data_IF_790897816534
#
_entry.id   IF_790897816534
#
_cell.length_a   1.000
_cell.length_b   1.000
_cell.length_c   1.000
_cell.angle_alpha   90.00
_cell.angle_beta   90.00
_cell.angle_gamma   90.00
#
_symmetry.space_group_name_H-M   'P 1'
#
loop_
_entity.id
_entity.type
_entity.pdbx_description
1 polymer ?
#
# COMPACT_ATOMS: atom_id res chain seq x y z
N UNK A 1 6.77 10.68 -6.48
CA UNK A 1 7.93 9.84 -6.37
C UNK A 1 8.26 9.23 -4.91
N UNK A 2 7.23 9.30 -4.15
CA UNK A 2 7.35 8.25 -2.92
C UNK A 2 7.46 6.86 -2.82
N UNK A 3 6.58 6.04 -3.81
CA UNK A 3 6.10 4.73 -3.50
C UNK A 3 7.35 3.84 -3.50
N UNK A 4 8.79 4.50 -4.05
CA UNK A 4 9.81 3.71 -4.01
C UNK A 4 10.75 3.48 -2.72
N UNK A 5 10.46 4.90 -1.74
CA UNK A 5 10.89 5.03 -0.47
C UNK A 5 10.02 4.18 0.45
N UNK A 6 8.62 4.29 0.17
CA UNK A 6 8.35 3.15 0.85
C UNK A 6 8.08 1.74 0.61
N UNK A 7 8.23 1.28 -0.78
CA UNK A 7 8.28 0.03 -0.81
C UNK A 7 9.96 -0.08 -0.44
N UNK A 8 10.58 0.60 -0.53
CA UNK A 8 12.02 -0.02 -0.38
C UNK A 8 12.73 0.20 1.05
N UNK A 9 12.11 1.14 1.88
CA UNK A 9 11.77 1.59 3.50
C UNK A 9 11.56 0.51 4.16
N UNK A 10 10.13 -0.51 3.46
CA UNK A 10 9.72 -1.45 4.10
C UNK A 10 10.02 -3.06 4.15
N UNK A 11 10.92 -3.48 2.75
CA UNK A 11 11.78 -4.19 2.46
C UNK A 11 12.98 -4.13 3.74
N UNK A 12 13.17 -3.34 3.56
CA UNK A 12 14.77 -2.67 4.85
C UNK A 12 14.42 -3.18 5.93
N UNK A 13 12.82 -2.83 6.40
CA UNK A 13 12.39 -3.27 7.80
C UNK A 13 12.27 -4.47 7.78
N UNK A 14 11.66 -5.59 6.92
CA UNK A 14 11.37 -6.52 6.78
C UNK A 14 13.01 -7.36 6.46
N UNK A 15 13.53 -7.25 6.24
CA UNK A 15 14.60 -8.13 5.97
C UNK A 15 15.68 -8.44 7.43
N UNK A 16 15.86 -6.19 7.64
CA UNK A 16 16.10 -6.41 8.79
C UNK A 16 15.89 -7.20 10.20
N UNK A 17 13.96 -7.40 10.03
CA UNK A 17 13.64 -7.98 11.31
C UNK A 17 13.45 -9.76 11.30
N UNK A 18 13.84 -10.17 9.99
CA UNK A 18 13.86 -11.90 9.47
C UNK A 18 15.02 -12.58 9.71
N UNK A 19 15.07 -13.61 10.66
CA UNK A 19 15.66 -14.27 11.34
C UNK A 19 16.52 -15.05 9.96
N UNK A 20 17.92 -15.23 10.05
CA UNK A 20 18.73 -15.49 8.65
C UNK A 20 17.93 -16.68 7.80
N UNK A 21 17.51 -17.62 9.12
CA UNK A 21 17.34 -18.86 8.18
C UNK A 21 16.07 -19.08 7.56
N UNK A 22 15.36 -18.35 8.22
CA UNK A 22 13.71 -17.62 7.01
C UNK A 22 13.73 -16.38 6.23
N UNK A 23 14.81 -15.65 6.23
CA UNK A 23 14.81 -14.46 5.23
C UNK A 23 14.76 -14.77 4.08
N UNK A 24 15.23 -15.88 3.43
CA UNK A 24 15.01 -15.82 2.06
C UNK A 24 13.22 -16.36 1.74
N UNK A 25 12.64 -17.09 1.76
CA UNK A 25 11.23 -17.21 2.14
C UNK A 25 10.60 -15.70 3.09
N UNK A 26 10.70 -15.11 3.50
CA UNK A 26 9.89 -14.35 4.01
C UNK A 26 10.04 -12.69 3.05
N UNK A 27 11.25 -12.78 2.54
CA UNK A 27 11.26 -11.62 1.37
C UNK A 27 10.65 -12.20 0.40
N UNK A 28 10.54 -13.46 -0.39
CA UNK A 28 10.14 -13.85 -1.57
C UNK A 28 9.31 -13.23 -1.54
N UNK A 29 8.14 -13.98 0.10
CA UNK A 29 6.70 -13.90 0.28
C UNK A 29 6.29 -11.92 0.17
N UNK A 30 7.55 -10.99 0.51
CA UNK A 30 7.12 -9.44 0.58
C UNK A 30 7.14 -9.70 -0.67
N UNK A 31 8.05 -9.82 -1.84
CA UNK A 31 8.01 -9.29 -2.85
C UNK A 31 6.49 -10.13 -3.81
N UNK A 32 6.15 -11.60 -3.66
CA UNK A 32 4.79 -11.47 -3.98
C UNK A 32 3.88 -11.13 -3.19
N UNK A 33 3.92 -10.36 -2.59
CA UNK A 33 2.53 -9.69 -1.77
C UNK A 33 2.34 -8.21 -2.24
N UNK A 34 3.65 -7.57 -2.36
CA UNK A 34 4.06 -6.57 -2.94
C UNK A 34 3.73 -6.11 -4.09
N UNK A 35 3.63 -7.35 -4.98
CA UNK A 35 3.48 -7.52 -6.50
C UNK A 35 2.32 -7.45 -6.92
N UNK A 36 1.58 -8.19 -6.33
CA UNK A 36 -0.30 -8.71 -6.07
C UNK A 36 -0.56 -7.52 -5.53
N UNK A 37 -0.38 -6.74 -4.73
CA UNK A 37 -0.79 -5.30 -3.98
C UNK A 37 -0.92 -4.22 -5.25
N UNK A 38 0.10 -4.45 -5.98
CA UNK A 38 0.07 -3.80 -7.23
C UNK A 38 -0.73 -3.83 -8.59
N UNK A 39 -0.99 -4.83 -9.22
CA UNK A 39 -1.38 -5.42 -9.66
C UNK A 39 -2.86 -5.78 -9.16
N UNK A 40 -3.30 -6.28 -8.68
CA UNK A 40 -4.80 -6.01 -8.33
C UNK A 40 -5.62 -4.76 -8.83
N UNK A 41 -5.18 -3.87 -7.86
CA UNK A 41 -6.12 -2.32 -8.23
C UNK A 41 -5.75 -2.31 -9.71
N UNK A 42 -4.62 -2.62 -10.35
CA UNK A 42 -4.26 -2.05 -11.74
C UNK A 42 -5.39 -2.84 -12.09
N UNK A 43 -5.56 -4.22 -12.88
CA UNK A 43 -6.79 -5.19 -13.13
C UNK A 43 -7.86 -4.36 -12.69
N UNK A 44 -8.35 -4.13 -11.79
CA UNK A 44 -9.46 -3.86 -10.88
C UNK A 44 -10.34 -2.88 -11.75
N UNK A 45 -9.11 -1.79 -11.91
CA UNK A 45 -9.50 -0.57 -12.72
C UNK A 45 -9.67 -1.03 -14.22
N UNK A 46 -8.98 -1.64 -14.73
CA UNK A 46 -9.09 -2.21 -16.47
C UNK A 46 -10.45 -2.47 -16.05
N UNK A 47 -10.90 -3.26 -15.45
CA UNK A 47 -12.01 -4.12 -15.30
C UNK A 47 -13.50 -2.56 -15.26
N UNK A 48 -12.88 -1.88 -14.45
CA UNK A 48 -14.27 -0.74 -14.51
C UNK A 48 -14.21 0.49 -15.33
N UNK A 49 -12.96 0.73 -16.05
CA UNK A 49 -12.72 1.65 -17.27
C UNK A 49 -13.39 0.87 -18.35
N UNK A 50 -13.48 -0.03 -18.41
CA UNK A 50 -13.96 -1.24 -19.33
C UNK A 50 -15.98 -1.52 -19.38
N UNK A 51 -16.32 -1.15 -17.80
CA UNK A 51 -17.16 -1.10 -17.32
C UNK A 51 -18.14 0.52 -17.82
N UNK A 52 -17.52 1.10 -17.55
CA UNK A 52 -17.60 2.61 -17.13
C UNK A 52 -17.36 3.83 -18.65
N UNK A 53 -15.60 4.42 -18.30
CA UNK A 53 -15.03 5.15 -18.73
C UNK A 53 -13.63 5.29 -18.03
N UNK A 54 -13.24 5.91 -18.85
CA UNK A 54 -11.84 6.62 -17.71
C UNK A 54 -11.77 7.40 -16.86
N UNK A 55 -12.84 8.49 -17.06
CA UNK A 55 -12.83 9.21 -16.20
C UNK A 55 -13.45 8.73 -14.68
N UNK A 56 -14.73 8.11 -14.60
CA UNK A 56 -15.57 7.46 -13.61
C UNK A 56 -14.32 6.49 -12.93
N UNK A 57 -13.28 5.74 -13.38
CA UNK A 57 -12.40 4.63 -13.14
C UNK A 57 -11.41 5.80 -12.47
N UNK A 58 -11.05 7.22 -12.90
CA UNK A 58 -9.76 7.75 -11.65
C UNK A 58 -10.89 8.49 -11.20
N UNK A 59 -12.07 8.61 -10.80
CA UNK A 59 -12.64 9.66 -9.55
C UNK A 59 -12.37 8.84 -8.63
N UNK A 60 -13.02 7.38 -9.06
CA UNK A 60 -13.32 6.22 -7.85
C UNK A 60 -11.54 5.66 -7.32
N UNK A 61 -10.67 5.43 -8.10
CA UNK A 61 -9.32 5.31 -7.70
C UNK A 61 -8.94 6.23 -6.52
N UNK A 62 -8.85 7.76 -7.16
CA UNK A 62 -8.44 8.77 -6.58
C UNK A 62 -9.72 9.05 -4.99
N UNK A 63 -11.02 8.50 -5.53
CA UNK A 63 -11.86 8.90 -4.01
C UNK A 63 -11.05 7.52 -2.97
N UNK A 64 -10.79 6.69 -3.45
CA UNK A 64 -10.23 5.48 -2.91
C UNK A 64 -8.81 5.37 -1.77
N UNK A 65 -8.02 7.14 -2.77
CA UNK A 65 -6.65 6.86 -2.33
C UNK A 65 -6.85 8.10 -0.97
N UNK A 66 -7.85 9.13 -1.19
CA UNK A 66 -8.40 10.11 -0.47
C UNK A 66 -9.07 9.47 0.69
N UNK A 67 -9.99 8.12 1.06
CA UNK A 67 -10.24 7.91 2.46
C UNK A 67 -9.21 7.00 3.02
N UNK A 68 -8.07 6.28 2.16
CA UNK A 68 -6.99 5.35 3.03
C UNK A 68 -5.96 6.41 3.19
N UNK A 69 -5.61 7.61 2.58
CA UNK A 69 -5.31 8.62 3.33
C UNK A 69 -5.99 9.36 4.62
N UNK A 70 -6.80 9.67 4.14
CA UNK A 70 -7.90 9.93 5.18
C UNK A 70 -7.51 9.20 6.68
N UNK A 71 -7.80 8.22 6.08
CA UNK A 71 -7.93 6.90 7.43
C UNK A 71 -6.35 6.63 7.98
N UNK A 72 -5.20 6.89 7.45
CA UNK A 72 -3.84 6.91 7.78
C UNK A 72 -3.74 8.37 8.74
N UNK A 73 -3.86 9.29 8.51
CA UNK A 73 -3.88 10.39 9.24
C UNK A 73 -4.84 10.88 10.16
N UNK A 74 -6.20 10.16 10.36
CA UNK A 74 -6.76 9.72 11.83
C UNK A 74 -6.04 8.93 12.66
N UNK A 75 -5.59 7.60 11.72
CA UNK A 75 -4.78 6.72 12.96
C UNK A 75 -3.45 7.53 13.71
N UNK A 76 -2.57 8.25 12.61
CA UNK A 76 -1.94 8.90 13.53
C UNK A 76 -1.99 10.02 14.62
N UNK A 77 -2.99 10.94 13.88
CA UNK A 77 -3.50 11.82 14.81
C UNK A 77 -4.40 11.25 15.86
N UNK A 78 -4.67 10.30 16.30
CA UNK A 78 -5.31 9.54 17.20
C UNK A 78 -4.16 8.94 18.43
N UNK A 79 -3.34 8.58 17.84
CA UNK A 79 -2.02 8.28 18.05
C UNK A 79 -1.35 8.88 19.06
N UNK A 80 -1.30 10.44 18.12
CA UNK A 80 -0.27 10.97 19.23
C UNK A 80 -1.23 11.95 19.90
N UNK A 81 -2.54 11.87 19.76
CA UNK A 81 -3.83 13.05 20.88
C UNK A 81 -3.74 11.87 22.26
N UNK A 82 -3.44 10.63 22.24
CA UNK A 82 -3.57 9.54 23.34
C UNK A 82 -1.68 10.00 24.26
N UNK A 83 -0.62 10.50 23.41
CA UNK A 83 0.09 10.36 23.98
C UNK A 83 0.73 12.27 24.29
N UNK A 84 0.07 13.14 24.19
CA UNK A 84 -0.10 14.45 24.33
C UNK A 84 -0.66 14.76 26.10
N UNK A 85 -0.31 14.68 27.05
CA UNK A 85 -1.07 14.78 28.41
C UNK A 85 -1.82 15.59 28.17
#
# INVERSE_FOLDING_TARGET
MVYGAVFVGALGLASAAAATHRRAKLISNFYIVGYLSNAFPAIAMGFLIAATNFQTAFYVFSGLLIALAGTGLFGIARTLAIRLP
#
